data_IF_403613282214
#
_entry.id   IF_403613282214
#
_cell.length_a   1.000
_cell.length_b   1.000
_cell.length_c   1.000
_cell.angle_alpha   90.00
_cell.angle_beta   90.00
_cell.angle_gamma   90.00
#
_symmetry.space_group_name_H-M   'P 1'
#
loop_
_entity.id
_entity.type
_entity.pdbx_description
1 polymer ?
#
# COMPACT_ATOMS: atom_id res chain seq x y z
N UNK A 1 -6.66 6.00 26.52
CA UNK A 1 -6.31 4.61 25.69
C UNK A 1 -4.73 4.99 25.42
N UNK A 2 -3.66 4.09 25.67
CA UNK A 2 -2.69 4.41 25.69
C UNK A 2 -1.89 5.15 24.91
N UNK A 3 -1.44 6.30 24.96
CA UNK A 3 -0.39 7.21 23.65
C UNK A 3 1.00 6.75 23.49
N UNK A 4 1.45 6.33 24.94
CA UNK A 4 2.57 5.54 24.60
C UNK A 4 3.37 4.38 23.72
N UNK A 5 1.85 3.11 23.85
CA UNK A 5 1.91 2.58 22.68
C UNK A 5 1.79 3.09 21.35
N UNK A 6 1.07 4.12 21.35
CA UNK A 6 0.63 4.22 19.63
C UNK A 6 1.77 4.86 19.18
N UNK A 7 2.55 5.82 20.36
CA UNK A 7 4.04 6.54 20.26
C UNK A 7 5.09 5.38 19.36
N UNK A 8 5.09 4.31 20.61
CA UNK A 8 6.27 3.06 20.43
C UNK A 8 5.81 2.51 19.01
N UNK A 9 4.84 2.30 18.75
CA UNK A 9 4.56 1.21 16.91
C UNK A 9 4.86 2.47 16.18
N UNK A 10 4.40 3.66 16.33
CA UNK A 10 4.58 4.88 15.33
C UNK A 10 6.57 4.22 14.64
N UNK A 11 6.86 4.84 16.04
CA UNK A 11 8.59 4.59 16.01
C UNK A 11 9.09 3.50 15.51
N UNK A 12 8.65 2.16 16.02
CA UNK A 12 8.89 0.76 15.35
C UNK A 12 8.90 1.05 14.18
N UNK A 13 7.74 1.36 13.09
CA UNK A 13 6.87 1.42 12.30
C UNK A 13 8.35 2.34 11.42
N UNK A 14 8.75 3.75 11.74
CA UNK A 14 9.32 4.55 11.27
C UNK A 14 10.81 3.69 11.22
N UNK A 15 11.64 3.01 12.12
CA UNK A 15 12.55 2.59 12.09
C UNK A 15 12.75 1.58 10.84
N UNK A 16 11.69 0.68 11.43
CA UNK A 16 11.84 -0.63 9.97
C UNK A 16 11.64 0.30 8.75
N UNK A 17 11.16 1.37 8.26
CA UNK A 17 11.05 1.46 6.95
C UNK A 17 12.48 2.61 6.71
N UNK A 18 12.48 3.23 7.95
CA UNK A 18 14.37 3.69 7.71
C UNK A 18 15.48 2.46 7.11
N UNK A 19 15.20 1.29 7.41
CA UNK A 19 15.91 -0.23 7.58
C UNK A 19 15.59 -0.70 5.95
N UNK A 20 14.32 -0.27 5.42
CA UNK A 20 14.05 -0.14 4.28
C UNK A 20 15.04 0.01 3.33
N UNK A 21 15.06 1.30 3.51
CA UNK A 21 15.56 2.28 2.50
C UNK A 21 16.99 1.98 2.58
N UNK A 22 17.68 2.39 3.80
CA UNK A 22 19.19 2.17 3.97
C UNK A 22 19.21 0.56 3.88
N UNK A 23 18.74 -0.75 4.11
CA UNK A 23 19.29 -1.96 3.90
C UNK A 23 19.37 -2.14 2.04
N UNK A 24 19.05 -1.25 1.37
CA UNK A 24 19.02 -1.31 -0.37
C UNK A 24 20.97 -1.19 -0.55
N UNK A 25 21.25 -0.20 0.49
CA UNK A 25 22.47 -0.04 -0.01
C UNK A 25 23.86 -0.60 0.86
N UNK A 26 23.31 -1.53 1.56
CA UNK A 26 23.77 -2.27 2.56
C UNK A 26 24.17 -3.55 2.03
N UNK A 27 22.92 -4.19 2.32
CA UNK A 27 22.29 -5.60 1.92
C UNK A 27 22.56 -6.53 0.34
N UNK A 28 21.64 -4.86 -0.42
CA UNK A 28 22.32 -5.61 -2.33
C UNK A 28 23.29 -5.61 -2.62
N UNK A 29 24.44 -4.92 -2.44
CA UNK A 29 25.07 -5.56 -2.93
C UNK A 29 25.81 -6.53 -2.76
N UNK A 30 25.82 -7.15 -1.45
CA UNK A 30 26.41 -8.53 -1.14
C UNK A 30 25.81 -9.45 -1.89
N UNK A 31 24.42 -9.63 -1.73
CA UNK A 31 23.71 -10.31 -2.44
C UNK A 31 23.46 -10.60 -4.15
N UNK A 32 23.58 -9.08 -4.69
CA UNK A 32 24.02 -9.16 -6.00
C UNK A 32 25.67 -10.41 -6.08
N UNK A 33 26.83 -9.44 -5.46
CA UNK A 33 28.26 -10.29 -5.44
C UNK A 33 28.48 -11.80 -5.21
N UNK A 34 26.86 -11.94 -4.30
CA UNK A 34 26.83 -13.95 -4.30
C UNK A 34 25.89 -14.48 -5.61
N UNK A 35 25.27 -13.74 -6.37
CA UNK A 35 25.19 -14.33 -7.25
C UNK A 35 25.65 -14.22 -8.42
N UNK A 36 26.48 -13.53 -8.30
CA UNK A 36 27.49 -13.29 -9.55
C UNK A 36 28.58 -14.59 -9.48
N UNK A 37 29.07 -15.05 -8.30
CA UNK A 37 29.54 -15.86 -8.28
C UNK A 37 29.07 -17.42 -7.78
N UNK A 38 28.09 -17.23 -8.80
CA UNK A 38 27.43 -18.65 -9.01
C UNK A 38 26.26 -19.40 -8.36
N UNK A 39 26.46 -18.82 -7.45
CA UNK A 39 24.77 -19.38 -6.28
C UNK A 39 23.87 -18.93 -7.49
N UNK A 40 23.07 -19.34 -8.06
CA UNK A 40 22.26 -19.33 -9.02
C UNK A 40 20.93 -19.75 -8.32
N UNK A 41 21.55 -20.83 -7.55
CA UNK A 41 19.86 -21.29 -6.95
C UNK A 41 20.14 -20.47 -5.74
N UNK A 42 18.16 -20.84 -5.00
CA UNK A 42 18.13 -20.15 -3.54
C UNK A 42 18.74 -21.28 -2.59
N UNK A 43 19.08 -22.51 -3.26
CA UNK A 43 19.54 -23.47 -2.70
C UNK A 43 20.65 -23.93 -2.39
N UNK A 44 21.55 -23.27 -2.97
CA UNK A 44 22.97 -23.14 -3.17
C UNK A 44 23.44 -21.75 -2.65
N UNK A 45 22.48 -20.53 -2.56
CA UNK A 45 22.51 -19.49 -2.42
C UNK A 45 22.71 -19.53 -0.38
N UNK A 46 21.78 -20.55 0.02
CA UNK A 46 21.36 -20.72 1.59
C UNK A 46 22.27 -21.32 2.11
N UNK A 47 23.29 -22.44 1.41
CA UNK A 47 24.18 -23.25 1.74
C UNK A 47 25.51 -22.64 1.95
N UNK A 48 25.67 -21.25 1.38
CA UNK A 48 26.66 -20.34 0.92
C UNK A 48 26.38 -19.60 2.25
N UNK A 49 25.57 -18.79 2.49
CA UNK A 49 25.58 -18.01 3.66
C UNK A 49 25.05 -18.11 4.70
N UNK A 50 25.82 -17.34 5.36
CA UNK A 50 25.80 -17.79 7.38
C UNK A 50 24.46 -17.44 7.19
N UNK A 51 24.32 -18.03 8.48
CA UNK A 51 22.84 -17.78 9.47
C UNK A 51 22.63 -15.65 9.60
N UNK A 52 23.55 -15.48 9.85
CA UNK A 52 23.49 -13.76 10.04
C UNK A 52 23.55 -13.08 9.08
N UNK A 53 23.83 -13.13 7.60
CA UNK A 53 23.62 -13.07 6.32
C UNK A 53 21.96 -13.77 5.56
N UNK A 54 21.58 -14.38 6.03
CA UNK A 54 20.22 -14.59 6.19
C UNK A 54 19.08 -13.97 7.13
N UNK A 55 19.39 -13.69 8.25
CA UNK A 55 18.66 -13.21 9.09
C UNK A 55 18.70 -11.54 8.68
N UNK A 56 19.82 -10.94 8.46
CA UNK A 56 19.76 -10.09 7.53
C UNK A 56 19.07 -9.21 6.80
N UNK A 57 18.81 -10.02 5.49
CA UNK A 57 18.11 -10.40 4.53
C UNK A 57 16.64 -10.35 4.68
N UNK A 58 16.31 -11.11 5.28
CA UNK A 58 15.13 -11.47 5.47
C UNK A 58 14.58 -10.09 6.58
N UNK A 59 15.21 -9.77 7.72
CA UNK A 59 14.87 -8.38 8.26
C UNK A 59 14.36 -7.42 7.10
N UNK A 60 15.33 -7.05 6.40
CA UNK A 60 16.05 -6.21 5.63
C UNK A 60 14.14 -6.04 4.51
N UNK A 61 14.16 -7.76 4.11
CA UNK A 61 13.29 -7.95 3.15
C UNK A 61 11.77 -7.39 3.58
N UNK A 62 11.79 -7.70 5.15
CA UNK A 62 10.32 -7.84 5.52
C UNK A 62 10.09 -6.33 6.44
N UNK A 63 11.20 -5.30 6.30
CA UNK A 63 10.91 -4.25 6.67
C UNK A 63 9.86 -3.12 6.59
N UNK A 64 9.75 -3.19 5.41
CA UNK A 64 8.71 -2.37 4.39
C UNK A 64 7.46 -2.84 5.26
N UNK A 65 7.17 -3.88 5.51
CA UNK A 65 5.90 -4.21 5.47
C UNK A 65 5.53 -4.07 6.88
N UNK A 66 6.74 -4.60 7.45
CA UNK A 66 6.72 -4.40 8.79
C UNK A 66 6.41 -3.02 9.46
N UNK A 67 7.84 -2.28 8.63
CA UNK A 67 7.12 -0.72 9.03
C UNK A 67 5.78 -0.22 8.77
N UNK A 68 5.34 -0.42 7.51
CA UNK A 68 4.11 0.23 7.11
C UNK A 68 2.87 -0.70 7.87
N UNK A 69 3.15 -1.66 8.74
CA UNK A 69 1.93 -2.26 9.47
C UNK A 69 2.31 -1.60 10.89
N UNK A 70 3.28 -1.70 11.85
CA UNK A 70 2.97 -1.17 12.80
C UNK A 70 2.73 0.56 12.45
N UNK A 71 3.01 1.56 11.56
CA UNK A 71 2.63 2.56 11.60
C UNK A 71 1.24 2.98 11.40
N UNK A 72 0.77 1.85 10.65
CA UNK A 72 -1.00 2.08 10.79
C UNK A 72 -1.40 1.45 11.49
N UNK A 73 -0.96 0.62 12.70
CA UNK A 73 -1.63 -0.31 13.82
C UNK A 73 -1.56 1.31 14.67
N UNK A 74 0.24 1.74 14.53
CA UNK A 74 0.02 2.76 15.75
C UNK A 74 -0.84 4.04 15.43
N UNK A 75 -1.35 4.40 13.94
CA UNK A 75 -1.72 5.35 13.51
C UNK A 75 -3.45 4.95 14.24
N UNK A 76 -3.96 3.67 13.69
CA UNK A 76 -4.68 3.77 13.90
C UNK A 76 -5.71 4.10 15.93
N UNK A 77 -4.06 3.49 16.96
CA UNK A 77 -4.09 3.99 18.19
C UNK A 77 -5.00 4.99 18.33
N UNK A 78 -4.38 6.64 17.43
CA UNK A 78 -4.75 7.79 17.65
C UNK A 78 -5.70 8.40 17.25
N UNK A 79 -7.23 7.20 16.58
CA UNK A 79 -8.57 7.95 16.13
C UNK A 79 -8.95 7.26 17.27
N UNK A 80 -10.55 7.16 16.79
CA UNK A 80 -11.63 7.17 17.59
C UNK A 80 -12.21 6.13 16.83
N UNK A 81 -11.51 5.28 16.22
CA UNK A 81 -12.42 3.95 15.72
C UNK A 81 -12.35 3.08 16.41
N UNK A 82 -13.48 2.07 16.67
CA UNK A 82 -13.93 0.84 17.29
C UNK A 82 -13.16 -0.17 17.26
N UNK A 83 -12.70 -0.71 18.17
CA UNK A 83 -12.35 -1.26 19.03
C UNK A 83 -12.57 -2.91 17.83
N UNK A 84 -13.20 -3.59 17.28
CA UNK A 84 -13.61 -4.52 16.35
C UNK A 84 -13.25 -3.87 15.32
N UNK A 85 -12.61 -3.12 14.61
CA UNK A 85 -12.51 -2.34 13.29
C UNK A 85 -10.65 -2.38 13.86
N UNK A 86 -10.62 -2.28 14.65
CA UNK A 86 -8.80 -1.93 15.00
C UNK A 86 -7.94 -3.40 15.17
N UNK A 87 -9.09 -4.43 15.93
CA UNK A 87 -8.44 -6.05 15.65
C UNK A 87 -8.59 -6.63 14.34
N UNK A 88 -9.67 -6.25 13.11
CA UNK A 88 -9.52 -6.19 12.32
C UNK A 88 -8.07 -5.99 10.74
N UNK A 89 -8.25 -4.75 11.05
CA UNK A 89 -6.50 -4.27 10.57
C UNK A 89 -5.56 -4.64 10.87
N UNK A 90 -5.61 -5.16 12.39
CA UNK A 90 -4.22 -5.46 13.38
C UNK A 90 -4.14 -6.96 12.57
N UNK A 91 -5.07 -8.14 12.61
CA UNK A 91 -5.24 -9.24 12.10
C UNK A 91 -5.11 -9.64 10.44
N UNK A 92 -5.62 -8.69 10.15
CA UNK A 92 -5.61 -8.84 8.65
C UNK A 92 -4.13 -8.21 8.23
N UNK A 93 -3.50 -7.58 8.87
CA UNK A 93 -1.96 -7.02 8.39
C UNK A 93 -1.25 -8.25 8.95
N UNK A 94 -1.39 -8.58 9.61
CA UNK A 94 -0.63 -9.88 10.60
C UNK A 94 -0.26 -11.10 9.84
N UNK A 95 -1.71 -11.81 9.14
CA UNK A 95 -2.01 -12.48 8.18
C UNK A 95 -1.83 -12.44 6.83
N UNK A 96 -1.34 -11.11 6.37
CA UNK A 96 -0.96 -10.67 5.69
C UNK A 96 0.52 -10.61 5.26
N UNK A 97 1.23 -9.77 6.72
CA UNK A 97 2.99 -10.40 6.37
C UNK A 97 3.19 -11.94 6.31
N UNK A 98 2.39 -13.00 7.24
CA UNK A 98 3.03 -14.56 7.32
C UNK A 98 2.74 -14.65 6.22
N UNK A 99 1.74 -14.04 5.18
CA UNK A 99 1.82 -15.33 3.30
C UNK A 99 2.57 -14.49 2.77
N UNK A 100 3.13 -13.18 3.28
CA UNK A 100 3.53 -12.42 1.75
C UNK A 100 4.71 -12.85 0.75
N UNK A 101 5.37 -14.34 1.46
CA UNK A 101 6.56 -14.91 1.10
C UNK A 101 6.30 -16.40 0.71
N UNK A 102 5.04 -17.13 1.19
CA UNK A 102 4.79 -18.23 0.46
C UNK A 102 4.68 -18.17 -0.75
N UNK A 103 5.60 -19.24 -1.50
CA UNK A 103 5.15 -19.35 -2.40
C UNK A 103 3.65 -20.48 -2.80
N UNK A 104 3.18 -19.59 -3.55
CA UNK A 104 1.66 -20.32 -3.92
C UNK A 104 2.03 -20.96 -5.11
N UNK A 105 1.71 -22.63 -5.36
CA UNK A 105 1.56 -23.52 -6.25
C UNK A 105 0.50 -23.61 -7.51
N UNK A 106 -0.06 -22.64 -7.78
CA UNK A 106 -0.62 -22.27 -8.43
C UNK A 106 -0.52 -21.41 -10.00
N UNK A 107 -1.02 -22.04 -10.53
CA UNK A 107 -1.55 -21.91 -12.64
C UNK A 107 -1.06 -20.17 -12.36
N UNK A 108 -0.29 -19.32 -12.84
CA UNK A 108 -0.28 -17.73 -12.70
C UNK A 108 -0.69 -17.26 -13.44
N UNK A 109 -1.30 -17.60 -15.13
CA UNK A 109 -2.16 -17.46 -15.81
C UNK A 109 -3.28 -17.02 -15.04
N UNK A 110 -3.99 -18.11 -14.82
CA UNK A 110 -5.29 -18.52 -13.90
C UNK A 110 -5.82 -17.44 -13.62
N UNK A 111 -4.83 -17.45 -12.19
CA UNK A 111 -4.61 -16.39 -11.51
C UNK A 111 -4.94 -14.87 -11.55
N UNK A 112 -3.47 -14.79 -12.64
CA UNK A 112 -4.34 -12.79 -13.16
C UNK A 112 -5.13 -12.90 -14.35
N UNK A 113 -5.97 -13.63 -14.95
CA UNK A 113 -7.15 -13.58 -15.43
C UNK A 113 -7.96 -12.97 -14.47
N UNK A 114 -8.23 -14.63 -13.18
CA UNK A 114 -9.40 -14.49 -12.83
C UNK A 114 -9.19 -12.72 -11.23
N UNK A 115 -8.00 -12.61 -11.31
CA UNK A 115 -7.96 -11.40 -10.45
C UNK A 115 -7.87 -10.31 -11.34
N UNK A 116 -7.25 -10.02 -12.51
CA UNK A 116 -7.93 -9.32 -13.25
C UNK A 116 -9.66 -8.75 -13.93
N UNK A 117 -10.12 -9.77 -13.70
CA UNK A 117 -11.78 -9.48 -14.51
C UNK A 117 -12.47 -8.71 -13.18
N UNK A 118 -12.40 -9.77 -11.83
CA UNK A 118 -12.77 -9.37 -10.68
C UNK A 118 -12.33 -7.84 -10.29
N UNK A 119 -10.78 -7.10 -10.64
CA UNK A 119 -10.47 -5.74 -10.52
C UNK A 119 -11.35 -5.34 -11.21
N UNK A 120 -11.34 -5.51 -12.78
CA UNK A 120 -12.03 -4.53 -13.63
C UNK A 120 -13.53 -4.04 -13.02
N UNK A 121 -14.43 -5.09 -12.87
CA UNK A 121 -15.54 -5.50 -11.97
C UNK A 121 -15.37 -4.37 -10.91
N UNK A 122 -14.84 -4.29 -9.87
CA UNK A 122 -14.99 -3.04 -8.65
C UNK A 122 -14.34 -2.12 -9.08
N UNK A 123 -13.59 -1.41 -10.10
CA UNK A 123 -13.13 -0.28 -10.47
C UNK A 123 -14.50 0.20 -11.36
N UNK A 124 -15.26 -0.56 -12.54
CA UNK A 124 -16.49 -0.28 -12.53
C UNK A 124 -17.28 0.20 -11.84
N UNK A 125 -18.23 -0.85 -10.66
CA UNK A 125 -18.53 -0.44 -9.52
C UNK A 125 -17.96 0.99 -8.78
N UNK A 126 -16.86 1.28 -8.86
CA UNK A 126 -16.12 2.73 -7.83
C UNK A 126 -17.07 3.77 -8.27
N UNK A 127 -16.64 3.33 -9.88
CA UNK A 127 -16.20 4.48 -11.08
C UNK A 127 -17.85 5.39 -10.65
N UNK A 128 -19.20 3.76 -11.23
CA UNK A 128 -20.30 4.27 -10.71
C UNK A 128 -21.24 4.90 -9.76
N UNK A 129 -20.82 4.29 -8.44
CA UNK A 129 -20.56 4.42 -7.07
C UNK A 129 -20.19 6.32 -7.21
N UNK A 130 -19.47 6.25 -7.43
CA UNK A 130 -18.90 8.04 -7.40
C UNK A 130 -19.28 9.01 -8.05
N UNK A 131 -19.96 8.44 -9.52
CA UNK A 131 -21.16 9.20 -10.42
C UNK A 131 -22.39 9.52 -9.61
N UNK A 132 -22.91 8.64 -9.18
CA UNK A 132 -24.59 8.44 -8.77
C UNK A 132 -23.99 9.74 -7.20
N UNK A 133 -23.10 9.23 -6.30
CA UNK A 133 -23.24 9.99 -5.36
C UNK A 133 -22.31 11.62 -5.65
N UNK A 134 -21.59 11.96 -6.93
CA UNK A 134 -20.98 12.95 -6.55
C UNK A 134 -21.90 14.43 -6.66
N UNK A 135 -22.49 14.15 -7.33
CA UNK A 135 -24.00 15.11 -8.09
C UNK A 135 -24.08 16.02 -6.70
N UNK A 136 -24.51 14.96 -5.33
CA UNK A 136 -25.05 15.72 -4.27
C UNK A 136 -23.87 15.90 -3.38
N UNK A 137 -22.58 16.07 -3.97
CA UNK A 137 -21.61 16.36 -2.96
C UNK A 137 -21.88 17.98 -2.74
N UNK A 138 -21.58 18.55 -1.74
CA UNK A 138 -21.56 20.05 -1.52
C UNK A 138 -20.34 20.31 -2.38
N UNK A 139 -20.18 21.78 -2.87
CA UNK A 139 -19.07 21.96 -4.01
C UNK A 139 -17.21 22.07 -3.27
N UNK A 140 -17.36 22.11 -1.92
CA UNK A 140 -15.73 21.88 -0.92
C UNK A 140 -15.25 20.85 -1.19
N UNK A 141 -16.49 19.40 -1.31
CA UNK A 141 -16.37 18.10 -1.50
C UNK A 141 -15.73 17.47 -2.49
N UNK A 142 -16.62 18.32 -3.77
CA UNK A 142 -16.32 17.90 -5.36
C UNK A 142 -14.78 17.29 -5.45
N UNK A 143 -13.84 18.27 -4.91
CA UNK A 143 -12.85 18.24 -5.91
C UNK A 143 -11.51 17.00 -4.87
N UNK A 144 -11.96 17.05 -3.40
CA UNK A 144 -11.46 15.76 -3.16
C UNK A 144 -12.32 14.57 -3.32
N UNK A 145 -13.08 14.50 -3.89
CA UNK A 145 -13.96 13.04 -4.28
C UNK A 145 -13.38 13.06 -5.64
N UNK A 146 -12.76 14.42 -6.48
CA UNK A 146 -12.23 14.01 -8.03
C UNK A 146 -10.38 13.37 -7.68
N UNK A 147 -10.13 13.85 -6.84
CA UNK A 147 -8.68 13.43 -6.37
C UNK A 147 -9.12 12.07 -5.89
N UNK A 148 -9.58 11.65 -5.36
CA UNK A 148 -9.86 10.08 -4.99
C UNK A 148 -10.36 9.15 -6.05
N UNK A 149 -11.06 9.60 -7.37
CA UNK A 149 -11.44 9.30 -8.58
C UNK A 149 -10.31 8.79 -9.15
N UNK A 150 -9.42 10.45 -8.85
CA UNK A 150 -7.94 10.14 -9.57
C UNK A 150 -7.03 9.35 -9.02
N UNK A 151 -6.90 9.22 -7.89
CA UNK A 151 -6.48 8.02 -7.40
C UNK A 151 -6.21 6.81 -7.74
N UNK A 152 -8.10 6.10 -7.46
CA UNK A 152 -8.38 5.35 -7.47
C UNK A 152 -8.15 4.70 -9.48
N UNK A 153 -8.00 5.54 -10.32
CA UNK A 153 -7.76 5.21 -11.60
C UNK A 153 -6.52 4.71 -11.70
N UNK A 154 -5.34 5.69 -11.32
CA UNK A 154 -4.50 5.24 -11.53
C UNK A 154 -3.72 4.00 -10.84
N UNK A 155 -4.34 3.72 -9.90
CA UNK A 155 -4.26 2.14 -8.91
C UNK A 155 -4.74 1.30 -9.72
N UNK A 156 -6.10 1.40 -10.64
CA UNK A 156 -6.46 0.47 -11.51
C UNK A 156 -5.85 0.37 -12.85
N UNK A 157 -4.90 1.33 -12.99
CA UNK A 157 -3.81 1.17 -14.27
C UNK A 157 -2.55 0.16 -13.88
N UNK A 158 -2.76 0.60 -12.95
CA UNK A 158 -1.35 0.14 -12.19
C UNK A 158 -1.71 -1.29 -11.88
N UNK A 159 -2.61 -2.24 -11.93
CA UNK A 159 -3.05 -3.24 -11.39
C UNK A 159 -3.42 -3.65 -12.95
N UNK A 160 -3.48 -2.93 -13.75
CA UNK A 160 -4.08 -3.51 -15.27
C UNK A 160 -2.55 -3.66 -15.83
N UNK A 161 -1.35 -3.13 -15.72
CA UNK A 161 -0.08 -2.79 -16.37
C UNK A 161 0.70 -4.07 -15.65
N UNK A 162 0.11 -4.51 -14.38
CA UNK A 162 1.01 -6.03 -13.41
C UNK A 162 0.47 -6.96 -14.95
N UNK A 163 -0.42 -7.31 -14.88
CA UNK A 163 -1.32 -8.16 -15.84
C UNK A 163 0.08 -8.81 -17.05
N UNK A 164 -0.20 -7.65 -18.48
CA UNK A 164 1.25 -7.88 -19.09
C UNK A 164 2.39 -8.03 -18.80
N UNK A 165 2.81 -7.18 -17.66
CA UNK A 165 4.03 -6.95 -17.30
C UNK A 165 4.77 -8.33 -16.49
N UNK A 166 3.61 -9.22 -16.03
CA UNK A 166 4.11 -11.04 -15.49
C UNK A 166 3.48 -11.71 -16.01
N UNK A 167 2.63 -11.74 -17.29
CA UNK A 167 1.56 -12.70 -18.25
C UNK A 167 2.50 -12.40 -19.75
N UNK A 168 1.54 -12.65 -20.72
CA UNK A 168 2.33 -12.98 -21.77
C UNK A 168 3.07 -12.08 -23.09
N UNK A 169 2.90 -11.00 -22.00
CA UNK A 169 3.49 -9.38 -23.00
C UNK A 169 5.03 -9.57 -22.63
N UNK A 170 5.77 -9.43 -21.68
CA UNK A 170 7.04 -9.38 -20.97
C UNK A 170 7.82 -10.79 -20.49
N UNK A 171 6.67 -11.62 -20.39
CA UNK A 171 6.99 -12.64 -19.66
C UNK A 171 8.21 -12.42 -18.33
N UNK A 172 8.47 -11.48 -17.68
CA UNK A 172 8.86 -11.43 -16.51
C UNK A 172 8.95 -12.61 -15.46
N UNK A 173 7.96 -13.19 -15.33
CA UNK A 173 8.01 -14.64 -14.70
C UNK A 173 8.22 -15.86 -15.15
N UNK A 174 9.26 -15.51 -16.82
CA UNK A 174 9.81 -16.86 -17.06
C UNK A 174 10.63 -16.04 -17.79
N UNK A 175 11.71 -16.20 -17.03
CA UNK A 175 13.17 -15.26 -17.77
C UNK A 175 13.72 -15.74 -19.07
N UNK A 176 13.41 -17.38 -19.14
CA UNK A 176 14.24 -17.87 -19.97
C UNK A 176 13.23 -17.55 -21.25
N UNK A 177 11.95 -17.39 -21.45
CA UNK A 177 11.01 -16.66 -22.54
C UNK A 177 11.27 -15.42 -23.01
N UNK A 178 11.70 -14.35 -21.94
CA UNK A 178 11.87 -13.57 -21.79
C UNK A 178 13.07 -12.73 -22.52
N UNK A 179 14.33 -13.33 -22.40
CA UNK A 179 15.56 -13.75 -22.68
C UNK A 179 15.48 -13.88 -24.47
N UNK A 180 15.14 -15.25 -24.66
CA UNK A 180 14.51 -16.02 -26.27
C UNK A 180 13.96 -15.25 -26.85
N UNK A 181 13.29 -13.97 -26.53
CA UNK A 181 11.92 -12.81 -27.02
C UNK A 181 12.66 -11.40 -27.32
N UNK A 182 13.50 -11.26 -25.80
CA UNK A 182 14.82 -10.13 -26.31
C UNK A 182 13.47 -8.91 -25.66
N UNK A 183 12.83 -9.56 -25.17
CA UNK A 183 11.45 -8.69 -24.43
C UNK A 183 12.35 -7.89 -22.87
N UNK A 184 13.33 -8.06 -22.79
CA UNK A 184 13.44 -7.31 -21.23
C UNK A 184 13.86 -5.63 -21.45
N UNK A 185 13.32 -4.74 -22.05
CA UNK A 185 13.85 -3.37 -22.71
C UNK A 185 11.89 -3.18 -22.64
N UNK A 186 11.22 -3.78 -23.15
CA UNK A 186 9.33 -3.52 -23.05
C UNK A 186 8.85 -3.57 -21.32
N UNK A 187 10.07 -5.44 -20.67
CA UNK A 187 9.63 -5.40 -19.39
C UNK A 187 10.11 -4.59 -18.16
N UNK A 188 11.38 -3.76 -18.42
CA UNK A 188 11.94 -2.52 -17.51
C UNK A 188 10.68 -1.45 -17.78
N UNK A 189 10.34 -0.99 -19.47
CA UNK A 189 9.33 -0.19 -19.61
C UNK A 189 8.12 -0.21 -18.68
N UNK A 190 7.87 -1.13 -18.83
CA UNK A 190 6.42 -1.53 -18.12
C UNK A 190 6.83 -1.73 -16.70
N UNK A 191 7.97 -1.99 -16.12
CA UNK A 191 8.29 -1.59 -14.93
C UNK A 191 8.06 -0.10 -14.17
N UNK A 192 8.95 0.84 -14.94
CA UNK A 192 8.66 2.31 -15.22
C UNK A 192 7.28 2.77 -15.05
N UNK A 193 6.69 2.66 -15.80
CA UNK A 193 4.79 2.60 -16.11
C UNK A 193 4.00 2.06 -14.73
N UNK A 194 4.53 1.31 -14.43
CA UNK A 194 3.76 0.64 -13.26
C UNK A 194 4.17 1.64 -12.04
N UNK A 195 5.33 1.82 -11.42
CA UNK A 195 6.05 2.62 -10.77
C UNK A 195 5.29 4.47 -10.77
N UNK A 196 4.91 4.68 -11.70
CA UNK A 196 4.85 6.06 -11.73
C UNK A 196 3.42 6.37 -11.60
N UNK A 197 2.39 4.93 -12.00
CA UNK A 197 0.92 4.81 -11.76
C UNK A 197 0.96 4.65 -10.39
N UNK A 198 1.42 3.58 -9.85
CA UNK A 198 1.28 3.62 -8.33
C UNK A 198 1.54 5.03 -7.40
N UNK A 199 2.96 5.66 -8.03
CA UNK A 199 3.09 7.32 -7.44
C UNK A 199 2.03 8.24 -7.51
N UNK A 200 1.45 8.28 -9.03
CA UNK A 200 0.15 9.13 -9.17
C UNK A 200 -0.80 8.65 -7.79
N UNK A 201 -1.06 7.57 -8.06
CA UNK A 201 -2.44 6.92 -7.66
C UNK A 201 -2.28 7.13 -6.25
N UNK A 202 -1.08 7.38 -5.42
CA UNK A 202 -0.51 7.67 -3.70
C UNK A 202 -0.92 8.98 -3.21
N UNK A 203 -0.23 10.13 -4.80
CA UNK A 203 0.04 11.71 -4.74
C UNK A 203 -1.78 12.29 -4.39
N UNK A 204 -2.42 11.23 -5.42
CA UNK A 204 -4.27 12.04 -5.90
C UNK A 204 -5.11 11.25 -4.64
N UNK A 205 -4.66 10.37 -3.97
CA UNK A 205 -5.46 9.97 -2.29
C UNK A 205 -4.46 10.55 -1.37
N UNK A 206 -3.55 11.01 -1.34
CA UNK A 206 -2.87 12.17 -0.42
C UNK A 206 -3.67 13.56 -0.55
N UNK A 207 -3.64 13.91 -1.78
CA UNK A 207 -4.38 15.46 -2.23
C UNK A 207 -6.09 15.31 -1.81
N UNK A 208 -6.53 14.27 -2.23
CA UNK A 208 -7.87 14.15 -1.79
C UNK A 208 -7.99 14.13 -0.24
N UNK A 209 -7.45 13.22 0.48
CA UNK A 209 -7.13 13.26 2.14
C UNK A 209 -7.31 15.22 2.63
N UNK A 210 -6.03 15.45 2.57
CA UNK A 210 -5.97 17.08 2.29
C UNK A 210 -7.09 18.18 2.32
N UNK A 211 -7.46 17.92 1.06
CA UNK A 211 -8.82 18.80 0.69
C UNK A 211 -10.17 18.54 1.67
N UNK A 212 -9.62 16.92 2.00
CA UNK A 212 -10.99 16.56 3.14
C UNK A 212 -10.86 17.95 4.15
N UNK A 213 -9.45 16.93 4.72
CA UNK A 213 -9.17 18.03 6.67
C UNK A 213 -9.89 19.43 6.07
N UNK A 214 -9.25 20.11 4.91
CA UNK A 214 -9.82 21.58 4.97
C UNK A 214 -10.92 21.57 4.58
N UNK A 215 -11.87 21.27 3.83
CA UNK A 215 -13.13 21.50 3.96
C UNK A 215 -13.89 21.33 5.38
N UNK A 216 -13.25 20.13 6.34
CA UNK A 216 -14.08 20.41 7.62
C UNK A 216 -13.67 21.20 8.52
N UNK A 217 -12.73 21.93 8.15
CA UNK A 217 -12.04 22.87 9.13
C UNK A 217 -12.74 24.66 8.81
N UNK A 218 -13.31 24.66 7.11
CA UNK A 218 -13.99 25.81 6.80
C UNK A 218 -15.36 25.79 6.77
N UNK A 219 -15.79 24.51 7.39
CA UNK A 219 -17.39 24.44 7.20
C UNK A 219 -17.84 25.36 8.68
N UNK A 220 -19.03 26.41 8.20
CA UNK A 220 -19.38 27.32 9.20
C UNK A 220 -20.30 26.50 10.57
N UNK A 221 -20.70 24.89 10.14
CA UNK A 221 -21.48 24.68 11.20
C UNK A 221 -20.81 24.02 12.34
N UNK A 222 -19.65 23.80 12.81
CA UNK A 222 -18.84 23.42 13.97
C UNK A 222 -18.65 25.42 14.53
N UNK A 223 -19.39 26.17 14.16
CA UNK A 223 -19.23 27.90 14.80
C UNK A 223 -20.41 27.72 15.46
N UNK A 224 -21.41 26.89 16.06
CA UNK A 224 -22.79 26.96 17.05
C UNK A 224 -21.66 26.75 17.99
N UNK A 225 -21.17 28.33 18.62
CA UNK A 225 -20.80 28.59 20.25
C UNK A 225 -21.43 27.84 21.02
N UNK A 226 -21.57 26.98 22.41
CA UNK A 226 -21.71 26.63 23.20
C UNK A 226 -22.30 27.93 24.05
N UNK A 227 -23.11 28.93 23.50
CA UNK A 227 -24.14 29.69 23.95
C UNK A 227 -25.35 29.07 24.59
N UNK A 228 -25.56 28.14 24.93
CA UNK A 228 -27.07 27.85 25.98
C UNK A 228 -27.29 26.83 26.67
N UNK A 229 -26.22 27.46 27.50
CA UNK A 229 -26.63 26.91 29.32
C UNK A 229 -26.62 28.22 29.73
N UNK A 230 -27.00 29.27 29.00
CA UNK A 230 -27.76 30.20 30.09
C UNK A 230 -28.98 29.45 30.11
N UNK A 231 -29.62 28.69 31.21
CA UNK A 231 -31.12 28.20 31.79
C UNK A 231 -30.49 28.28 33.21
N UNK A 232 -30.77 29.89 33.06
CA UNK A 232 -31.44 30.21 34.28
C UNK A 232 -32.88 30.17 35.14
N UNK A 233 -32.63 29.28 35.61
CA UNK A 233 -34.13 28.54 36.52
C UNK A 233 -34.02 29.04 37.95
N UNK A 234 -33.80 30.31 37.90
CA UNK A 234 -35.46 31.71 38.41
C UNK A 234 -36.49 30.25 38.22
N UNK A 235 -36.68 29.43 39.24
CA UNK A 235 -37.85 29.25 39.60
C UNK A 235 -37.48 29.37 41.40
N UNK A 236 -38.43 30.37 41.78
CA UNK A 236 -39.39 30.22 43.04
C UNK A 236 -39.05 30.05 44.54
#
# INVERSE_FOLDING_TARGET
>A
MNKKISTLLLTLGVLFLLNAILGRYIVLPGYLAGLEQGAATLEGASQAASAWEIIRYLLWAYSFKLGIYFFIIGATFRTVMSSSRRWVVAVAGLVYIAFAYIPLPVPTSLVFGIAGAVMTLLMIFVVLWWANGRSHLPPSQKTASDYRLAGYFFFGMATYTLCPLLGVKTFALSPEKMIQFGLQVEAASFAFHLLIELLLGWVFTSLSLRQENESLVTSPERQVPDTAENWSLDHE
#
